data_IF_826206837460
#
_entry.id   IF_826206837460
#
_cell.length_a   1.000
_cell.length_b   1.000
_cell.length_c   1.000
_cell.angle_alpha   90.00
_cell.angle_beta   90.00
_cell.angle_gamma   90.00
#
_symmetry.space_group_name_H-M   'P 1'
#
loop_
_entity.id
_entity.type
_entity.pdbx_description
1 polymer ?
#
# COMPACT_ATOMS: atom_id res chain seq x y z
N UNK A 1 5.57 10.75 -34.80
CA UNK A 1 5.67 11.12 -33.56
C UNK A 1 6.67 10.71 -32.90
N UNK A 2 7.09 11.82 -32.54
CA UNK A 2 8.84 11.79 -32.26
C UNK A 2 8.69 10.96 -30.59
N UNK A 3 9.13 9.95 -30.60
CA UNK A 3 9.81 8.88 -29.51
C UNK A 3 9.80 9.32 -28.05
N UNK A 4 8.55 9.40 -27.28
CA UNK A 4 9.19 9.70 -25.98
C UNK A 4 10.59 8.74 -25.38
N UNK A 5 11.44 9.24 -25.15
CA UNK A 5 12.82 8.30 -24.75
C UNK A 5 12.20 7.80 -23.31
N UNK A 6 12.98 6.67 -23.51
CA UNK A 6 12.72 6.05 -21.97
C UNK A 6 13.12 6.53 -20.86
N UNK A 7 14.07 7.71 -20.81
CA UNK A 7 14.35 8.34 -19.18
C UNK A 7 13.20 9.35 -19.15
N UNK A 8 12.18 9.64 -19.99
CA UNK A 8 11.14 10.53 -19.76
C UNK A 8 10.17 9.94 -18.99
N UNK A 9 10.09 8.21 -19.63
CA UNK A 9 8.42 7.83 -19.33
C UNK A 9 9.21 7.16 -17.77
N UNK A 10 10.19 6.87 -17.30
CA UNK A 10 10.91 6.38 -16.09
C UNK A 10 10.83 7.99 -14.67
N UNK A 11 11.00 9.09 -15.18
CA UNK A 11 10.58 10.37 -14.33
C UNK A 11 9.53 9.99 -13.74
N UNK A 12 8.36 9.75 -14.58
CA UNK A 12 6.94 9.97 -14.31
C UNK A 12 6.52 8.78 -14.05
N UNK A 13 7.25 7.64 -13.51
CA UNK A 13 6.91 7.05 -12.58
C UNK A 13 6.97 6.63 -11.35
N UNK A 14 7.72 7.96 -10.83
CA UNK A 14 8.49 8.01 -9.27
C UNK A 14 7.63 8.61 -8.39
N UNK A 15 6.72 8.12 -7.73
CA UNK A 15 5.98 8.85 -6.70
C UNK A 15 6.62 8.35 -5.14
N UNK A 16 7.08 9.46 -4.36
CA UNK A 16 7.15 9.73 -3.29
C UNK A 16 6.07 10.45 -2.36
N UNK A 17 5.34 10.38 -1.51
CA UNK A 17 4.81 10.97 -0.86
C UNK A 17 5.56 12.17 -0.21
N UNK A 18 4.64 13.52 -0.41
CA UNK A 18 5.25 14.79 -0.27
C UNK A 18 5.50 15.19 1.25
N UNK A 19 4.67 14.71 2.11
CA UNK A 19 5.19 14.12 3.71
C UNK A 19 6.11 13.52 4.15
N UNK A 20 6.49 12.58 3.72
CA UNK A 20 7.58 11.73 3.72
C UNK A 20 8.97 12.21 3.52
N UNK A 21 8.62 13.33 1.99
CA UNK A 21 10.13 13.82 1.84
C UNK A 21 10.17 14.64 2.95
N UNK A 22 9.02 15.34 3.39
CA UNK A 22 9.37 16.48 4.48
C UNK A 22 10.55 15.56 5.51
N UNK A 23 9.40 14.96 6.32
CA UNK A 23 9.81 13.73 7.04
C UNK A 23 11.07 13.26 7.67
N UNK A 24 11.16 13.37 6.38
CA UNK A 24 13.44 12.61 5.97
C UNK A 24 14.41 13.99 6.40
N UNK A 25 13.81 15.15 5.74
CA UNK A 25 14.20 16.21 5.82
C UNK A 25 14.88 16.18 7.49
N UNK A 26 13.38 16.81 7.92
CA UNK A 26 13.09 17.01 10.15
C UNK A 26 14.42 16.40 10.74
N UNK A 27 14.15 15.36 10.21
CA UNK A 27 15.02 14.45 11.44
C UNK A 27 16.19 14.31 10.73
N UNK A 28 16.83 14.72 9.67
CA UNK A 28 18.57 14.83 9.47
C UNK A 28 18.82 16.20 9.74
N UNK A 29 18.08 17.60 9.41
CA UNK A 29 18.32 18.87 9.63
C UNK A 29 17.94 18.94 11.17
N UNK A 30 18.96 19.22 11.99
CA UNK A 30 18.41 19.64 13.22
C UNK A 30 18.43 21.39 13.40
N UNK A 31 17.36 21.39 14.45
CA UNK A 31 17.22 22.98 14.19
C UNK A 31 18.30 24.06 14.72
N UNK A 32 19.32 23.63 15.48
CA UNK A 32 20.05 24.59 15.95
C UNK A 32 21.55 24.91 15.44
N UNK A 33 21.44 24.34 14.10
CA UNK A 33 22.58 25.63 13.48
C UNK A 33 22.05 26.23 12.89
N UNK A 34 22.10 28.16 13.28
CA UNK A 34 21.90 29.16 12.35
C UNK A 34 23.62 29.87 11.91
N UNK A 35 24.08 28.66 11.80
CA UNK A 35 25.25 29.00 11.13
C UNK A 35 25.11 29.25 9.78
N UNK A 36 25.83 30.79 9.43
CA UNK A 36 24.87 31.37 8.00
C UNK A 36 25.65 30.46 7.07
N UNK A 37 26.47 29.21 7.45
CA UNK A 37 27.34 28.51 6.26
C UNK A 37 25.96 27.07 6.11
N UNK A 38 25.10 26.62 6.86
CA UNK A 38 24.23 25.65 6.28
C UNK A 38 23.53 25.95 5.43
N UNK A 39 23.51 27.16 4.73
CA UNK A 39 22.82 27.71 3.65
C UNK A 39 23.18 27.05 2.00
N UNK A 40 24.18 26.37 2.45
CA UNK A 40 24.80 25.66 0.80
C UNK A 40 25.52 24.36 0.55
N UNK A 41 24.68 23.58 2.06
CA UNK A 41 24.57 21.70 1.35
C UNK A 41 23.23 21.49 0.78
N UNK A 42 22.95 20.52 0.59
CA UNK A 42 21.76 19.78 0.27
C UNK A 42 21.07 18.72 1.25
N UNK A 43 20.18 18.86 1.33
CA UNK A 43 19.19 18.41 3.03
C UNK A 43 19.15 16.75 2.65
N UNK A 44 18.93 16.36 1.65
CA UNK A 44 19.55 14.59 1.49
C UNK A 44 19.53 14.54 0.05
N UNK A 45 20.18 13.34 -0.28
CA UNK A 45 20.98 12.19 -1.49
C UNK A 45 19.88 11.78 -1.96
N UNK A 46 19.37 11.68 -3.31
CA UNK A 46 18.49 10.70 -3.99
C UNK A 46 19.62 10.07 -4.95
N UNK A 47 19.57 8.76 -4.64
CA UNK A 47 20.65 7.92 -5.60
C UNK A 47 19.89 7.73 -6.35
N UNK A 48 20.24 7.96 -7.51
CA UNK A 48 19.23 7.11 -8.84
C UNK A 48 20.45 6.79 -10.19
N UNK A 49 20.61 5.92 -10.48
CA UNK A 49 21.09 5.96 -11.94
C UNK A 49 22.97 5.57 -11.79
N UNK A 50 23.15 5.23 -10.32
CA UNK A 50 24.69 6.09 -10.25
C UNK A 50 24.42 7.35 -9.71
N UNK A 51 24.00 8.30 -9.77
CA UNK A 51 23.53 10.22 -10.23
C UNK A 51 23.39 10.07 -8.50
N UNK A 52 24.17 10.86 -7.68
CA UNK A 52 23.72 11.46 -6.81
C UNK A 52 22.85 12.93 -6.86
N UNK A 53 21.80 12.69 -6.91
CA UNK A 53 20.70 13.82 -7.10
C UNK A 53 21.14 14.58 -5.59
N UNK A 54 21.68 15.85 -5.20
CA UNK A 54 21.72 16.85 -4.09
C UNK A 54 20.31 17.50 -3.85
N UNK A 55 19.03 17.34 -3.31
CA UNK A 55 18.00 17.25 -2.96
C UNK A 55 17.90 18.67 -2.11
N UNK A 56 16.97 19.54 -2.43
CA UNK A 56 16.80 20.61 -1.24
C UNK A 56 15.14 21.09 -1.59
N UNK A 57 15.02 21.00 -0.44
CA UNK A 57 13.24 21.23 -0.18
C UNK A 57 13.23 22.72 -0.20
N UNK A 58 12.38 22.88 -0.63
CA UNK A 58 12.41 24.80 -0.56
C UNK A 58 10.87 25.22 0.06
N UNK A 59 10.43 25.15 1.29
CA UNK A 59 9.64 25.28 2.17
C UNK A 59 7.53 24.20 1.75
N UNK A 60 7.10 24.80 2.86
CA UNK A 60 6.18 23.78 3.48
C UNK A 60 5.03 23.86 2.47
N UNK A 61 4.71 23.98 0.93
CA UNK A 61 3.84 23.48 0.02
C UNK A 61 4.58 23.47 -1.52
N UNK A 62 5.70 24.38 -1.50
CA UNK A 62 6.00 24.22 -2.91
C UNK A 62 6.70 23.30 -3.55
N UNK A 63 5.62 22.29 -5.01
CA UNK A 63 6.24 21.92 -5.86
C UNK A 63 7.38 22.26 -6.49
N UNK A 64 8.53 21.82 -6.45
CA UNK A 64 9.63 21.52 -6.77
C UNK A 64 10.00 20.66 -7.50
N UNK A 65 9.29 20.09 -8.61
CA UNK A 65 9.89 20.13 -10.01
C UNK A 65 11.04 18.79 -10.21
N UNK A 66 11.70 18.41 -8.86
CA UNK A 66 12.76 17.32 -9.59
C UNK A 66 12.67 15.56 -8.98
N UNK A 67 11.57 15.60 -7.67
CA UNK A 67 11.56 14.09 -7.27
C UNK A 67 10.41 13.90 -7.24
N UNK A 68 9.20 14.33 -7.61
CA UNK A 68 8.00 13.73 -7.66
C UNK A 68 7.08 14.48 -8.52
N UNK A 69 7.43 14.00 -10.34
CA UNK A 69 6.85 14.71 -11.07
C UNK A 69 4.95 14.30 -10.43
N UNK A 70 4.37 15.45 -10.53
CA UNK A 70 2.81 15.41 -10.95
C UNK A 70 2.68 14.16 -11.13
N UNK A 71 1.49 13.50 -11.47
CA UNK A 71 0.28 12.82 -12.55
C UNK A 71 0.76 13.90 -13.61
N UNK A 72 0.00 14.70 -13.33
CA UNK A 72 -0.12 15.96 -14.13
C UNK A 72 0.96 16.35 -15.04
N UNK A 73 1.80 16.51 -14.40
CA UNK A 73 3.67 17.14 -15.11
C UNK A 73 4.25 16.09 -16.60
N UNK A 74 3.29 14.38 -16.09
CA UNK A 74 3.72 13.73 -16.73
C UNK A 74 3.07 13.93 -18.01
N UNK A 75 1.58 13.80 -17.80
CA UNK A 75 0.46 14.30 -18.97
C UNK A 75 0.73 15.68 -19.72
N UNK A 76 1.34 16.66 -19.42
CA UNK A 76 1.85 18.19 -20.01
C UNK A 76 2.26 17.51 -21.23
N UNK A 77 3.87 16.79 -21.05
CA UNK A 77 4.31 16.95 -22.83
C UNK A 77 3.77 15.86 -23.46
N UNK A 78 3.02 15.13 -23.14
CA UNK A 78 2.86 13.80 -24.06
C UNK A 78 1.12 13.97 -24.69
N UNK A 79 0.61 14.87 -25.70
CA UNK A 79 0.21 14.92 -26.74
C UNK A 79 -1.02 14.21 -26.31
N UNK A 80 -1.63 14.99 -24.85
CA UNK A 80 -2.57 14.45 -23.88
C UNK A 80 -4.00 14.41 -24.62
N UNK A 81 -4.99 13.58 -24.12
CA UNK A 81 -6.57 13.74 -24.82
C UNK A 81 -7.01 14.52 -23.86
N UNK A 82 -7.83 16.08 -23.90
CA UNK A 82 -8.58 16.30 -23.09
C UNK A 82 -9.42 16.24 -21.77
N UNK A 83 -10.22 14.73 -22.06
CA UNK A 83 -10.55 13.89 -21.51
C UNK A 83 -9.80 13.26 -20.08
N UNK A 84 -8.71 13.09 -20.48
CA UNK A 84 -7.89 12.47 -20.03
C UNK A 84 -7.26 13.33 -19.04
N UNK A 85 -6.75 14.56 -19.54
CA UNK A 85 -6.00 15.79 -18.69
C UNK A 85 -6.71 15.76 -17.64
N UNK A 86 -8.25 15.98 -18.04
CA UNK A 86 -8.83 16.63 -16.64
C UNK A 86 -9.24 15.33 -16.09
N UNK A 87 -9.24 13.60 -16.49
CA UNK A 87 -9.24 13.27 -15.25
C UNK A 87 -8.14 12.98 -14.40
N UNK A 88 -6.78 13.30 -14.89
CA UNK A 88 -5.52 13.55 -14.30
C UNK A 88 -5.76 14.66 -13.11
N UNK A 89 -6.40 15.48 -13.38
CA UNK A 89 -6.44 16.81 -12.43
C UNK A 89 -7.16 16.40 -11.18
N UNK A 90 -8.53 15.69 -11.66
CA UNK A 90 -9.67 14.69 -10.77
C UNK A 90 -8.65 13.66 -9.63
N UNK A 91 -8.06 13.36 -10.27
CA UNK A 91 -7.17 11.99 -9.74
C UNK A 91 -6.37 12.51 -8.75
N UNK A 92 -5.62 13.45 -9.10
CA UNK A 92 -4.50 14.49 -8.10
C UNK A 92 -5.02 15.02 -7.10
N UNK A 93 -6.70 15.96 -7.42
CA UNK A 93 -6.67 16.42 -6.64
C UNK A 93 -7.77 15.62 -5.00
N UNK A 94 -8.24 14.56 -5.96
CA UNK A 94 -8.91 13.15 -4.89
C UNK A 94 -7.45 13.01 -4.00
N UNK A 95 -6.47 12.29 -4.36
CA UNK A 95 -5.00 12.31 -4.10
C UNK A 95 -4.44 12.73 -2.91
N UNK A 96 -4.57 14.62 -3.54
CA UNK A 96 -3.82 15.12 -1.95
C UNK A 96 -4.91 15.53 -0.98
N UNK A 97 -6.46 15.29 -1.09
CA UNK A 97 -7.10 14.96 0.14
C UNK A 97 -6.45 13.68 1.17
N UNK A 98 -6.45 12.80 0.19
CA UNK A 98 -6.46 11.37 0.38
C UNK A 98 -4.75 11.32 1.47
N UNK A 99 -3.95 12.01 0.63
CA UNK A 99 -2.24 11.69 1.19
C UNK A 99 -2.66 12.95 2.26
N UNK A 100 -2.94 14.18 2.04
CA UNK A 100 -3.34 15.21 3.58
C UNK A 100 -3.88 14.30 5.08
N UNK A 101 -5.37 13.53 4.55
CA UNK A 101 -5.76 12.58 5.38
C UNK A 101 -4.78 11.49 6.45
N UNK A 102 -4.11 10.69 5.95
CA UNK A 102 -3.14 10.13 5.68
C UNK A 102 -1.68 10.49 6.27
N UNK A 103 -1.45 11.51 6.55
CA UNK A 103 -0.51 12.53 6.60
C UNK A 103 -0.74 12.84 8.09
N UNK A 104 -1.98 13.17 8.90
CA UNK A 104 -2.09 13.41 10.24
C UNK A 104 -2.35 11.68 10.73
N UNK A 105 -2.77 10.76 10.14
CA UNK A 105 -2.72 9.30 10.97
C UNK A 105 -1.45 9.00 11.20
N UNK A 106 -0.29 9.58 10.21
CA UNK A 106 0.77 8.79 10.20
C UNK A 106 1.24 9.96 11.00
N UNK A 107 1.25 11.27 11.35
CA UNK A 107 1.73 12.03 12.29
C UNK A 107 0.99 11.94 13.58
N UNK A 108 0.23 11.05 13.96
CA UNK A 108 -0.28 10.27 15.30
C UNK A 108 0.45 9.95 15.78
N UNK A 109 0.84 8.84 14.98
CA UNK A 109 2.10 7.48 14.92
C UNK A 109 3.48 8.45 15.43
N UNK A 110 3.90 9.24 14.60
CA UNK A 110 4.85 9.78 15.21
C UNK A 110 5.01 10.37 16.17
N UNK A 111 4.30 11.39 16.28
CA UNK A 111 4.21 11.67 17.76
C UNK A 111 4.13 10.36 19.25
N UNK A 112 3.46 9.36 18.65
CA UNK A 112 3.23 8.42 19.86
C UNK A 112 4.90 7.52 19.42
N UNK A 113 5.63 7.45 18.52
CA UNK A 113 6.47 7.02 18.99
C UNK A 113 7.70 7.97 19.41
N UNK A 114 7.59 9.00 19.09
CA UNK A 114 8.83 10.49 19.69
C UNK A 114 8.57 10.30 21.43
N UNK A 115 7.45 9.94 21.37
CA UNK A 115 6.68 10.31 23.26
C UNK A 115 7.48 8.74 23.72
N UNK A 116 8.22 8.10 23.13
CA UNK A 116 7.95 6.63 23.43
C UNK A 116 6.84 5.89 23.89
N UNK A 117 5.91 6.13 23.54
CA UNK A 117 4.72 5.23 23.87
C UNK A 117 5.19 3.98 22.40
N UNK A 118 4.11 2.70 23.06
CA UNK A 118 4.36 1.33 22.59
C UNK A 118 3.21 0.97 22.15
N UNK A 119 2.51 2.02 21.61
CA UNK A 119 1.33 1.93 20.83
C UNK A 119 0.63 3.20 20.30
N UNK A 120 -0.35 3.38 19.46
CA UNK A 120 -1.09 4.13 18.40
C UNK A 120 -2.29 3.90 18.44
N UNK A 121 -3.16 4.81 19.13
CA UNK A 121 -4.85 4.45 19.01
C UNK A 121 -5.24 5.34 17.58
N UNK A 122 -5.99 4.92 16.74
CA UNK A 122 -6.81 5.36 15.57
C UNK A 122 -8.25 4.80 15.70
N UNK A 123 -8.73 5.91 15.33
CA UNK A 123 -10.13 5.38 14.98
C UNK A 123 -10.34 4.49 13.47
N UNK A 124 -11.53 3.84 13.71
CA UNK A 124 -11.64 3.30 12.30
C UNK A 124 -11.44 3.72 10.84
N UNK A 125 -12.25 5.20 11.36
CA UNK A 125 -12.17 5.98 10.17
C UNK A 125 -10.58 6.43 9.23
N UNK A 126 -9.69 6.87 10.57
CA UNK A 126 -8.41 7.21 10.47
C UNK A 126 -7.83 5.75 9.59
N UNK A 127 -7.76 4.66 9.96
CA UNK A 127 -7.16 3.69 9.70
C UNK A 127 -7.31 3.05 8.02
N UNK A 128 -8.85 3.56 7.94
CA UNK A 128 -9.49 2.59 6.64
C UNK A 128 -9.13 3.80 5.44
N UNK A 129 -8.86 5.31 5.94
CA UNK A 129 -8.06 6.23 5.20
C UNK A 129 -6.43 5.70 5.18
N UNK A 130 -5.68 5.69 5.83
CA UNK A 130 -4.35 4.79 5.66
C UNK A 130 -4.18 3.63 5.07
N UNK A 131 -5.17 2.41 4.93
CA UNK A 131 -4.82 1.17 4.31
C UNK A 131 -5.54 1.83 2.82
N UNK A 132 -6.25 3.17 2.49
CA UNK A 132 -6.41 3.24 1.17
C UNK A 132 -5.52 4.10 0.84
N UNK A 133 -4.87 4.85 1.26
CA UNK A 133 -3.65 5.48 0.81
C UNK A 133 -2.34 4.70 0.82
N UNK A 134 -2.35 3.61 1.74
CA UNK A 134 -1.21 2.61 1.35
C UNK A 134 -1.42 1.65 0.06
N UNK A 135 -2.86 1.50 -0.22
CA UNK A 135 -3.15 0.82 -1.11
C UNK A 135 -2.83 1.19 -2.82
N UNK A 136 -3.35 2.78 -2.43
CA UNK A 136 -3.71 4.21 -4.07
C UNK A 136 -1.64 4.12 -3.87
N UNK A 137 -0.82 4.07 -3.04
CA UNK A 137 0.48 4.59 -3.45
C UNK A 137 1.18 3.49 -3.80
N UNK A 138 0.47 2.32 -3.06
CA UNK A 138 1.63 0.46 -4.06
C UNK A 138 1.12 0.87 -5.44
N UNK A 139 0.00 1.33 -6.06
CA UNK A 139 -0.46 1.47 -7.33
C UNK A 139 0.11 2.24 -8.48
N UNK A 140 0.31 3.14 -7.55
CA UNK A 140 1.08 4.45 -8.47
C UNK A 140 2.47 4.40 -8.60
N UNK A 141 3.07 3.87 -7.41
CA UNK A 141 4.66 3.16 -7.67
C UNK A 141 4.54 2.16 -8.76
N UNK A 142 3.70 1.21 -9.16
CA UNK A 142 4.22 -0.21 -9.56
C UNK A 142 3.89 -0.20 -10.88
N UNK A 143 4.32 -1.46 -11.92
CA UNK A 143 3.69 -2.10 -12.85
C UNK A 143 2.96 -1.67 -13.32
N UNK A 144 1.69 -1.59 -12.51
CA UNK A 144 0.32 -1.16 -12.50
C UNK A 144 0.19 -0.50 -13.49
N UNK A 145 0.39 0.90 -13.12
CA UNK A 145 -0.05 2.07 -14.10
C UNK A 145 1.29 1.40 -15.55
N UNK A 146 2.36 0.96 -15.63
CA UNK A 146 2.54 0.40 -17.10
C UNK A 146 2.21 -0.36 -17.81
N UNK A 147 1.64 -1.04 -17.30
CA UNK A 147 0.03 -2.20 -18.03
C UNK A 147 -0.57 -0.60 -18.69
N UNK A 148 -1.45 0.29 -17.96
CA UNK A 148 -2.13 0.72 -18.84
C UNK A 148 -1.37 2.28 -19.97
N UNK A 149 -0.19 2.75 -19.05
CA UNK A 149 0.43 3.26 -20.22
C UNK A 149 0.50 2.69 -21.66
N UNK A 150 1.38 1.57 -21.45
CA UNK A 150 1.51 0.78 -22.87
C UNK A 150 0.20 -0.07 -23.52
N UNK A 151 -0.97 0.08 -22.84
CA UNK A 151 -1.87 -0.72 -23.66
C UNK A 151 -2.21 -0.36 -24.91
N UNK A 152 -1.95 -1.51 -25.46
CA UNK A 152 -2.04 -1.13 -27.52
C UNK A 152 -3.02 -1.83 -27.68
N UNK A 153 -4.40 -2.33 -26.89
CA UNK A 153 -5.14 -3.09 -27.06
C UNK A 153 -5.50 -4.06 -28.62
N UNK A 154 -4.16 -4.58 -28.08
CA UNK A 154 -3.95 -5.80 -29.22
C UNK A 154 -3.89 -7.36 -29.22
N UNK A 155 -3.56 -7.37 -27.38
CA UNK A 155 -3.51 -8.11 -26.70
C UNK A 155 -4.19 -8.92 -26.79
N UNK A 156 -3.97 -10.55 -26.72
CA UNK A 156 -5.08 -11.64 -26.33
C UNK A 156 -4.55 -11.91 -24.90
N UNK A 157 -4.59 -10.95 -23.82
CA UNK A 157 -4.40 -11.08 -22.42
C UNK A 157 -6.11 -10.85 -21.82
N UNK A 158 -6.11 -11.96 -21.29
CA UNK A 158 -7.82 -11.27 -20.51
C UNK A 158 -7.64 -10.54 -19.66
N UNK A 159 -7.01 -9.59 -19.62
CA UNK A 159 -6.59 -8.69 -19.24
C UNK A 159 -6.78 -7.56 -19.96
N UNK A 160 -6.72 -7.70 -20.93
CA UNK A 160 -7.32 -6.42 -22.06
C UNK A 160 -8.61 -6.50 -22.35
N UNK A 161 -8.87 -7.34 -22.37
CA UNK A 161 -10.26 -8.08 -21.92
C UNK A 161 -10.92 -7.23 -21.00
N UNK A 162 -10.83 -7.18 -20.01
CA UNK A 162 -11.35 -6.75 -18.60
C UNK A 162 -11.17 -5.01 -18.75
N UNK A 163 -10.40 -4.85 -19.40
CA UNK A 163 -9.88 -3.02 -19.35
C UNK A 163 -10.61 -2.73 -20.72
N UNK A 164 -10.88 -2.82 -21.68
CA UNK A 164 -11.86 -2.74 -22.65
C UNK A 164 -13.10 -2.79 -22.51
N UNK A 165 -13.64 -4.19 -21.62
CA UNK A 165 -15.10 -3.90 -21.28
C UNK A 165 -15.32 -2.96 -20.39
N UNK A 166 -14.39 -2.50 -19.36
CA UNK A 166 -14.63 -1.52 -18.24
C UNK A 166 -14.85 0.05 -19.41
N UNK A 167 -13.83 0.02 -19.95
CA UNK A 167 -14.11 1.05 -20.78
C UNK A 167 -14.80 1.69 -22.01
N UNK A 168 -15.34 0.24 -22.34
CA UNK A 168 -16.83 0.50 -23.29
C UNK A 168 -17.84 0.91 -22.43
N UNK A 169 -18.05 -0.26 -21.53
CA UNK A 169 -19.35 0.38 -20.28
C UNK A 169 -19.26 1.76 -19.64
N UNK A 170 -18.34 2.63 -19.57
CA UNK A 170 -18.13 3.56 -18.97
C UNK A 170 -17.83 4.64 -19.95
N UNK A 171 -18.05 4.73 -21.04
CA UNK A 171 -17.62 5.52 -22.32
C UNK A 171 -16.30 6.15 -22.22
N UNK A 172 -15.15 5.34 -21.70
CA UNK A 172 -13.86 5.84 -21.89
C UNK A 172 -13.26 5.60 -23.42
N UNK A 173 -12.62 6.91 -23.50
CA UNK A 173 -11.61 6.91 -25.15
C UNK A 173 -10.71 6.18 -24.90
N UNK A 174 -10.03 5.41 -23.88
CA UNK A 174 -8.90 4.78 -24.20
C UNK A 174 -8.43 4.19 -22.49
N UNK A 175 -7.55 2.98 -22.44
CA UNK A 175 -6.93 2.31 -21.26
C UNK A 175 -6.94 3.07 -20.13
N UNK A 176 -5.83 4.28 -20.45
CA UNK A 176 -5.53 5.14 -19.41
C UNK A 176 -6.59 6.02 -18.49
N UNK A 177 -7.54 6.44 -19.40
CA UNK A 177 -8.71 6.79 -18.97
C UNK A 177 -9.49 5.97 -18.62
N UNK A 178 -9.60 4.56 -18.30
CA UNK A 178 -10.37 3.38 -17.68
C UNK A 178 -9.34 3.53 -16.36
N UNK A 179 -8.39 3.10 -16.44
CA UNK A 179 -7.45 3.31 -14.73
C UNK A 179 -7.41 4.24 -14.51
N UNK A 180 -6.99 5.64 -14.92
CA UNK A 180 -7.49 7.02 -14.20
C UNK A 180 -9.07 7.37 -13.40
N UNK A 181 -9.90 6.83 -13.96
CA UNK A 181 -11.20 7.35 -14.24
C UNK A 181 -11.71 5.78 -12.68
N UNK A 182 -10.99 4.18 -12.84
CA UNK A 182 -10.72 3.27 -11.96
C UNK A 182 -9.81 4.02 -10.44
N UNK A 183 -9.17 4.74 -10.36
CA UNK A 183 -8.18 5.17 -9.55
C UNK A 183 -8.88 5.69 -9.19
N UNK A 184 -9.87 7.37 -9.54
CA UNK A 184 -10.61 8.53 -8.65
C UNK A 184 -11.30 7.75 -8.21
N UNK A 185 -12.52 6.61 -8.81
CA UNK A 185 -13.31 5.97 -8.17
C UNK A 185 -13.19 5.04 -6.67
N UNK A 186 -12.11 4.63 -6.79
CA UNK A 186 -11.73 3.80 -5.38
C UNK A 186 -11.03 5.26 -4.12
N UNK A 187 -10.55 5.83 -4.67
CA UNK A 187 -10.35 6.89 -3.82
C UNK A 187 -11.80 7.78 -3.15
N UNK A 188 -12.58 7.92 -4.14
CA UNK A 188 -14.20 8.38 -3.43
C UNK A 188 -14.90 7.59 -2.60
N UNK A 189 -15.08 6.77 -3.03
CA UNK A 189 -15.66 5.34 -2.46
C UNK A 189 -14.98 5.16 -0.98
N UNK A 190 -16.81 4.96 -0.36
CA UNK A 190 -15.88 4.78 1.07
C UNK A 190 -15.64 3.13 1.47
N UNK A 191 -14.55 2.88 2.17
CA UNK A 191 -13.59 1.85 2.18
C UNK A 191 -14.47 0.44 1.86
N UNK A 192 -15.43 0.04 3.21
CA UNK A 192 -16.51 -1.09 2.73
C UNK A 192 -17.16 -0.99 1.34
N UNK A 193 -17.22 0.14 1.07
CA UNK A 193 -18.18 0.17 -0.80
C UNK A 193 -16.98 -0.26 -2.32
N UNK A 194 -15.75 -0.67 -1.84
CA UNK A 194 -15.05 -0.64 -2.76
C UNK A 194 -15.23 -1.80 -3.73
N UNK A 195 -15.10 -3.28 -3.21
CA UNK A 195 -15.51 -4.32 -3.63
C UNK A 195 -16.63 -4.13 -4.40
N UNK A 196 -17.89 -3.90 -4.09
CA UNK A 196 -19.05 -3.78 -4.66
C UNK A 196 -18.95 -2.53 -6.13
N UNK A 197 -18.49 -1.48 -5.89
CA UNK A 197 -18.00 -0.79 -7.07
C UNK A 197 -17.84 -0.97 -7.95
N UNK A 198 -19.00 -0.69 -9.25
CA UNK A 198 -18.93 -1.04 -10.53
C UNK A 198 -18.14 0.30 -11.68
N UNK A 199 -17.83 1.42 -10.14
CA UNK A 199 -16.83 2.25 -11.10
C UNK A 199 -15.55 1.84 -11.07
N UNK A 200 -14.96 0.59 -10.61
CA UNK A 200 -13.81 0.42 -10.17
C UNK A 200 -13.49 -1.07 -11.14
N UNK A 201 -12.39 -0.84 -11.52
CA UNK A 201 -12.10 -2.53 -12.41
C UNK A 201 -12.03 -3.43 -11.70
N UNK A 202 -12.51 -4.57 -11.78
CA UNK A 202 -12.38 -6.12 -11.12
C UNK A 202 -11.34 -6.32 -10.54
N UNK A 203 -10.38 -6.11 -10.68
CA UNK A 203 -8.92 -6.88 -10.66
C UNK A 203 -8.28 -5.60 -9.29
N UNK A 204 -8.26 -4.51 -9.59
CA UNK A 204 -8.23 -3.39 -8.18
C UNK A 204 -9.50 -3.62 -7.19
N UNK A 205 -10.46 -3.75 -6.98
CA UNK A 205 -11.41 -4.39 -6.53
C UNK A 205 -11.05 -5.40 -5.21
N UNK A 206 -10.54 -6.64 -6.59
CA UNK A 206 -10.61 -7.94 -6.00
C UNK A 206 -8.94 -7.84 -5.09
N UNK A 207 -7.80 -6.68 -5.89
CA UNK A 207 -6.52 -6.79 -5.16
C UNK A 207 -7.13 -5.87 -3.66
N UNK A 208 -8.13 -4.88 -3.53
CA UNK A 208 -8.20 -4.25 -2.44
C UNK A 208 -8.96 -5.03 -1.72
N UNK A 209 -9.62 -5.52 -2.03
CA UNK A 209 -10.39 -6.51 -1.09
C UNK A 209 -9.48 -7.63 0.08
N UNK A 210 -8.81 -8.16 -0.69
CA UNK A 210 -7.60 -9.00 -0.69
C UNK A 210 -6.75 -8.43 0.83
N UNK A 211 -6.02 -7.08 0.15
CA UNK A 211 -5.43 -6.33 1.19
C UNK A 211 -6.17 -5.82 2.53
N UNK A 212 -7.74 -5.35 2.19
CA UNK A 212 -8.39 -5.27 3.60
C UNK A 212 -8.65 -6.53 4.18
N UNK A 213 -9.31 -7.60 4.00
CA UNK A 213 -9.76 -8.54 4.78
C UNK A 213 -8.64 -9.32 5.25
N UNK A 214 -7.50 -9.47 4.21
CA UNK A 214 -6.91 -10.70 4.53
C UNK A 214 -5.52 -10.11 5.48
N UNK A 215 -5.14 -8.72 5.70
CA UNK A 215 -3.78 -8.18 5.58
C UNK A 215 -4.25 -7.36 7.13
N UNK A 216 -3.55 -7.97 8.15
CA UNK A 216 -3.14 -6.99 9.42
C UNK A 216 -2.03 -5.97 9.15
N UNK A 217 -2.68 -4.82 9.59
CA UNK A 217 -1.76 -3.96 9.60
C UNK A 217 -0.45 -3.99 10.87
N UNK A 218 0.36 -4.24 10.96
CA UNK A 218 1.36 -4.25 11.52
C UNK A 218 2.27 -2.96 11.51
N UNK A 219 3.06 -2.32 12.97
CA UNK A 219 3.92 -1.07 12.99
C UNK A 219 5.32 -1.64 13.28
N UNK A 220 6.05 -1.34 12.92
CA UNK A 220 7.86 -1.46 13.03
C UNK A 220 8.93 -0.49 13.49
N UNK A 221 9.24 -0.46 14.83
CA UNK A 221 10.07 0.72 14.83
C UNK A 221 11.68 0.22 14.65
N UNK A 222 12.53 0.69 14.24
CA UNK A 222 13.81 0.24 14.26
C UNK A 222 14.38 0.37 15.47
N UNK A 223 15.90 -0.80 15.66
CA UNK A 223 16.15 -1.13 17.27
C UNK A 223 16.84 -0.15 18.09
N UNK A 224 17.71 0.88 17.19
CA UNK A 224 18.22 1.92 17.96
C UNK A 224 18.10 3.05 17.22
N UNK A 225 18.74 4.64 17.82
CA UNK A 225 19.53 5.14 17.31
C UNK A 225 20.26 5.43 16.36
N UNK A 226 19.95 5.98 15.00
CA UNK A 226 21.30 5.40 13.60
C UNK A 226 20.82 4.49 12.91
N UNK A 227 19.57 3.60 12.97
CA UNK A 227 19.16 2.60 12.58
C UNK A 227 18.33 3.57 11.70
N UNK A 228 18.10 3.45 9.92
CA UNK A 228 17.13 4.15 9.68
C UNK A 228 16.52 3.30 8.20
N UNK A 229 15.27 2.83 8.19
CA UNK A 229 14.66 2.25 6.91
C UNK A 229 15.10 3.06 6.13
N UNK A 230 15.38 2.88 4.83
CA UNK A 230 15.84 2.90 3.33
C UNK A 230 14.16 3.75 2.60
N UNK A 231 13.78 4.28 2.46
CA UNK A 231 13.17 5.43 1.41
C UNK A 231 13.32 5.33 0.27
N UNK A 232 12.74 3.91 -0.71
CA UNK A 232 13.00 3.51 -2.22
C UNK A 232 11.71 4.00 -2.63
N UNK A 233 11.95 4.12 -4.12
CA UNK A 233 10.76 4.01 -5.23
C UNK A 233 9.74 2.89 -4.74
N UNK A 234 9.91 1.55 -4.68
CA UNK A 234 9.26 0.19 -4.04
C UNK A 234 8.96 -0.07 -2.51
N UNK A 235 9.61 0.38 -1.25
CA UNK A 235 9.27 0.65 -0.25
C UNK A 235 8.14 1.20 -0.13
N UNK A 236 7.01 1.61 -0.85
CA UNK A 236 5.94 1.92 -0.59
C UNK A 236 4.89 1.08 -1.33
N UNK A 237 5.18 -0.43 -0.63
CA UNK A 237 4.08 -1.44 -1.06
C UNK A 237 5.09 -2.50 -1.81
N UNK A 238 6.21 -2.81 -1.05
CA UNK A 238 7.46 -3.76 -1.43
C UNK A 238 6.31 -5.11 -0.90
N UNK A 239 6.07 -5.77 -2.29
CA UNK A 239 5.27 -7.23 -1.79
C UNK A 239 6.53 -8.39 -1.60
N UNK A 240 6.22 -9.25 -0.13
CA UNK A 240 6.96 -10.41 0.18
C UNK A 240 6.46 -11.25 0.49
N UNK A 241 7.13 -12.04 0.42
CA UNK A 241 6.65 -13.89 0.67
C UNK A 241 5.59 -14.17 -0.30
N UNK A 242 6.00 -14.55 -2.00
CA UNK A 242 5.29 -15.26 -2.37
C UNK A 242 5.05 -16.68 -2.39
N UNK A 243 3.95 -16.81 -2.04
CA UNK A 243 3.54 -18.33 -2.15
C UNK A 243 2.50 -18.49 -3.60
N UNK A 244 3.55 -19.81 -3.98
CA UNK A 244 2.61 -20.30 -5.18
C UNK A 244 1.52 -21.17 -5.26
N UNK A 245 -0.05 -20.96 -5.27
CA UNK A 245 -0.89 -21.74 -5.10
C UNK A 245 -0.65 -22.47 -6.14
N UNK A 246 -0.22 -23.57 -5.94
CA UNK A 246 0.40 -24.82 -7.09
C UNK A 246 -0.09 -25.79 -7.33
N UNK A 247 -1.38 -26.23 -6.42
CA UNK A 247 -2.12 -27.12 -7.53
C UNK A 247 -3.78 -26.78 -7.06
N UNK A 248 -4.57 -27.24 -8.56
CA UNK A 248 -5.94 -27.01 -8.44
C UNK A 248 -6.86 -27.51 -7.19
N UNK A 249 -6.11 -28.44 -6.23
CA UNK A 249 -6.55 -29.18 -5.37
C UNK A 249 -6.59 -28.63 -4.23
N UNK A 250 -5.06 -27.53 -4.15
CA UNK A 250 -4.70 -26.46 -3.23
C UNK A 250 -5.30 -25.34 -3.39
N UNK A 251 -5.88 -25.13 -4.62
CA UNK A 251 -6.80 -23.91 -4.82
C UNK A 251 -8.60 -23.87 -4.51
N UNK A 252 -8.52 -25.23 -4.64
CA UNK A 252 -10.28 -25.74 -4.06
C UNK A 252 -9.85 -26.04 -2.67
N UNK A 253 -9.21 -26.31 -2.24
CA UNK A 253 -8.55 -26.63 -0.95
C UNK A 253 -8.54 -25.26 0.00
N UNK A 254 -7.47 -24.43 -0.04
CA UNK A 254 -6.96 -22.85 0.03
C UNK A 254 -8.23 -22.14 -0.42
N UNK A 255 -8.83 -22.15 -1.38
CA UNK A 255 -10.14 -21.34 -1.66
C UNK A 255 -11.49 -21.80 -0.81
N UNK A 256 -11.72 -23.33 -0.41
CA UNK A 256 -12.81 -23.47 0.32
C UNK A 256 -12.20 -23.27 1.84
N UNK A 257 -10.78 -23.21 2.35
CA UNK A 257 -10.59 -23.32 3.45
C UNK A 257 -10.74 -21.98 3.74
N UNK A 258 -10.20 -20.83 3.04
CA UNK A 258 -9.70 -19.56 2.90
C UNK A 258 -11.27 -18.77 2.66
N UNK A 259 -12.14 -19.39 1.92
CA UNK A 259 -13.20 -19.27 1.02
C UNK A 259 -13.25 -17.14 0.78
N UNK A 260 -11.98 -17.75 -0.31
CA UNK A 260 -12.01 -16.60 -1.09
C UNK A 260 -12.85 -16.33 -2.42
N UNK A 261 -13.25 -15.09 -2.26
CA UNK A 261 -14.33 -14.86 -3.98
C UNK A 261 -13.91 -15.61 -4.83
N UNK A 262 -14.21 -16.44 -5.00
CA UNK A 262 -13.99 -17.14 -6.60
C UNK A 262 -13.93 -15.84 -7.08
N UNK A 263 -12.56 -15.32 -8.16
CA UNK A 263 -13.34 -14.66 -9.21
C UNK A 263 -13.86 -15.69 -10.43
N UNK A 264 -15.72 -15.10 -9.95
CA UNK A 264 -16.03 -15.59 -11.10
C UNK A 264 -16.67 -14.83 -12.51
N UNK A 265 -15.72 -15.61 -13.00
CA UNK A 265 -15.63 -15.28 -14.33
C UNK A 265 -14.30 -15.06 -15.23
N UNK A 266 -12.95 -15.54 -14.96
CA UNK A 266 -12.11 -15.67 -15.84
C UNK A 266 -10.90 -17.44 -16.44
N UNK A 267 -11.32 -16.90 -17.85
CA UNK A 267 -10.59 -18.36 -18.32
C UNK A 267 -9.47 -19.07 -17.52
N UNK A 268 -8.97 -20.10 -16.78
CA UNK A 268 -8.12 -20.64 -16.43
C UNK A 268 -6.80 -20.46 -17.00
N UNK A 269 -5.59 -19.54 -16.61
CA UNK A 269 -3.95 -19.53 -16.79
C UNK A 269 -3.36 -20.77 -15.94
N UNK A 270 -2.82 -21.57 -16.17
CA UNK A 270 -1.77 -22.15 -15.57
C UNK A 270 -0.60 -21.89 -15.01
N UNK A 271 -1.07 -20.29 -14.73
CA UNK A 271 0.00 -19.69 -13.66
C UNK A 271 -0.23 -19.85 -12.53
N UNK A 272 0.02 -20.24 -11.54
CA UNK A 272 -0.32 -20.17 -10.04
C UNK A 272 -0.47 -18.93 -9.28
N UNK A 273 -1.31 -18.59 -8.81
CA UNK A 273 -1.35 -17.42 -8.27
C UNK A 273 -0.31 -16.89 -6.92
N UNK A 274 0.18 -15.82 -7.40
CA UNK A 274 1.38 -15.61 -6.14
C UNK A 274 0.27 -14.31 -5.37
N UNK A 275 -0.01 -14.99 -4.50
CA UNK A 275 -0.02 -14.29 -3.04
C UNK A 275 0.82 -13.54 -2.07
N UNK A 276 1.29 -12.22 -2.03
CA UNK A 276 2.38 -11.89 -0.96
C UNK A 276 1.95 -11.97 -0.11
N UNK A 277 2.91 -12.39 1.01
CA UNK A 277 2.85 -12.84 2.47
C UNK A 277 2.40 -11.23 3.01
N UNK A 278 3.60 -10.83 3.02
CA UNK A 278 3.37 -8.87 3.66
C UNK A 278 4.00 -8.03 2.16
N UNK A 279 3.07 -6.96 2.64
CA UNK A 279 3.61 -5.75 2.05
C UNK A 279 4.15 -4.47 2.91
N UNK A 280 5.34 -3.75 2.64
CA UNK A 280 6.26 -3.04 3.65
C UNK A 280 6.33 -1.61 3.01
N UNK A 281 6.22 -0.32 3.86
CA UNK A 281 5.80 0.48 3.57
C UNK A 281 6.67 1.53 4.76
N UNK A 282 7.94 1.95 3.61
CA UNK A 282 8.23 3.13 4.77
C UNK A 282 8.09 4.50 5.16
N UNK A 283 7.75 4.61 6.31
CA UNK A 283 6.78 5.58 6.75
C UNK A 283 7.82 6.88 7.43
N UNK A 284 8.17 6.37 7.81
CA UNK A 284 9.52 7.13 8.44
C UNK A 284 11.32 6.73 8.59
N UNK A 285 12.02 7.21 8.44
CA UNK A 285 13.26 6.67 8.92
C UNK A 285 13.39 5.43 10.14
N UNK A 286 12.32 5.92 11.13
CA UNK A 286 12.41 4.91 12.23
C UNK A 286 11.19 4.16 12.31
N UNK A 287 10.48 3.89 11.29
CA UNK A 287 9.17 3.77 10.80
C UNK A 287 8.65 2.67 9.65
N UNK A 288 8.48 1.59 9.70
CA UNK A 288 7.52 0.94 8.76
C UNK A 288 6.51 0.41 9.20
N UNK A 289 5.43 0.30 7.85
CA UNK A 289 4.04 -0.44 7.90
C UNK A 289 4.39 -1.53 7.34
N UNK A 290 3.97 -2.89 7.81
CA UNK A 290 3.79 -4.37 7.33
C UNK A 290 2.26 -4.18 7.31
N UNK A 291 1.74 -4.64 5.61
CA UNK A 291 0.25 -5.92 6.09
C UNK A 291 1.05 -6.99 5.95
N UNK A 292 0.57 -7.65 6.90
CA UNK A 292 0.55 -8.90 6.42
C UNK A 292 -0.71 -10.01 6.80
N UNK A 293 -0.25 -11.29 5.72
CA UNK A 293 -1.44 -12.00 5.49
C UNK A 293 -1.82 -12.70 7.13
N UNK A 294 -2.99 -12.79 7.58
CA UNK A 294 -3.61 -13.40 8.43
C UNK A 294 -3.57 -14.91 8.07
N UNK A 295 -3.84 -15.53 7.38
CA UNK A 295 -4.80 -17.04 6.77
C UNK A 295 -3.87 -17.81 6.07
N UNK A 296 -2.45 -16.73 5.74
CA UNK A 296 -1.25 -17.46 5.28
C UNK A 296 -0.27 -17.30 6.17
N UNK A 297 -0.21 -18.35 7.08
CA UNK A 297 0.72 -18.91 8.37
C UNK A 297 1.67 -18.62 7.99
N UNK A 298 3.14 -18.24 8.16
CA UNK A 298 4.51 -18.24 7.98
C UNK A 298 4.45 -19.60 7.94
N UNK A 299 4.14 -20.60 7.33
CA UNK A 299 4.10 -22.17 7.52
C UNK A 299 5.76 -21.96 6.73
N UNK A 300 6.65 -23.16 7.11
CA UNK A 300 8.09 -24.06 6.83
C UNK A 300 7.99 -23.86 5.25
N UNK A 301 7.42 -22.92 4.29
CA UNK A 301 8.14 -23.28 3.12
C UNK A 301 9.28 -23.09 2.96
N UNK A 302 9.81 -23.82 2.15
CA UNK A 302 11.32 -22.85 1.45
C UNK A 302 11.58 -22.05 1.02
N UNK A 303 11.50 -20.75 1.78
CA UNK A 303 11.82 -19.67 1.50
C UNK A 303 13.07 -19.55 1.04
N UNK A 304 13.33 -18.90 -0.51
CA UNK A 304 14.30 -19.16 -0.94
C UNK A 304 15.79 -18.46 0.07
N UNK A 305 17.31 -18.54 0.10
CA UNK A 305 18.01 -18.20 0.92
C UNK A 305 17.75 -16.57 0.81
N UNK A 306 17.52 -16.08 1.72
CA UNK A 306 17.74 -14.16 1.84
C UNK A 306 16.11 -13.75 2.38
N UNK A 307 15.00 -14.47 1.80
CA UNK A 307 13.34 -14.35 2.10
C UNK A 307 13.44 -13.84 3.18
N UNK A 308 12.77 -12.74 3.74
CA UNK A 308 12.52 -12.37 5.26
C UNK A 308 11.42 -13.35 5.88
N UNK A 309 12.02 -14.07 6.77
CA UNK A 309 10.99 -15.01 7.53
C UNK A 309 10.24 -13.88 8.12
N UNK A 310 8.76 -14.07 7.93
CA UNK A 310 7.63 -13.53 8.71
C UNK A 310 7.45 -14.12 9.97
N UNK A 311 7.40 -14.91 10.18
CA UNK A 311 7.26 -15.99 11.25
C UNK A 311 8.03 -15.15 12.58
N UNK A 312 9.46 -14.56 12.32
CA UNK A 312 10.20 -14.08 13.12
C UNK A 312 10.02 -12.43 13.87
N UNK A 313 9.36 -12.12 12.41
CA UNK A 313 8.94 -10.69 13.19
C UNK A 313 7.97 -10.69 14.51
N UNK A 314 8.29 -10.05 15.38
CA UNK A 314 8.08 -9.76 17.17
C UNK A 314 6.34 -9.60 16.40
N UNK A 315 5.38 -10.14 17.16
CA UNK A 315 3.73 -9.92 17.27
C UNK A 315 3.40 -8.20 17.64
N UNK A 316 2.96 -7.92 16.17
CA UNK A 316 2.49 -6.43 16.40
C UNK A 316 1.04 -6.61 16.65
N UNK A 317 0.25 -6.53 17.70
CA UNK A 317 -1.25 -6.72 18.14
C UNK A 317 -1.83 -5.61 17.75
N UNK A 318 -3.07 -5.70 17.38
CA UNK A 318 -3.67 -4.66 17.29
C UNK A 318 -5.42 -4.88 18.29
N UNK A 319 -5.30 -4.34 19.28
CA UNK A 319 -7.25 -4.30 19.88
C UNK A 319 -7.80 -3.25 19.71
N UNK A 320 -9.02 -4.02 19.33
CA UNK A 320 -10.30 -3.34 18.70
C UNK A 320 -11.32 -2.71 20.01
N UNK A 321 -11.97 -1.71 20.19
CA UNK A 321 -12.56 -0.75 21.15
C UNK A 321 -13.80 -0.84 20.16
N UNK A 322 -14.86 -1.91 20.29
CA UNK A 322 -16.20 -1.17 19.30
C UNK A 322 -17.07 0.04 19.99
N UNK A 323 -17.37 0.98 19.29
CA UNK A 323 -18.13 2.00 19.65
C UNK A 323 -19.69 2.41 18.73
N UNK A 324 -20.77 2.12 18.97
CA UNK A 324 -20.74 1.52 20.37
C UNK A 324 -20.54 0.32 20.79
N UNK A 325 -20.60 -0.44 21.76
CA UNK A 325 -20.18 -1.72 22.40
C UNK A 325 -21.34 -2.72 21.71
N UNK A 326 -20.35 -3.32 21.10
CA UNK A 326 -21.41 -5.34 20.47
C UNK A 326 -22.20 -5.29 21.21
N UNK A 327 -23.21 -6.07 20.66
CA UNK A 327 -24.41 -6.87 21.64
C UNK A 327 -23.37 -8.17 22.23
N UNK A 328 -23.62 -8.44 23.11
CA UNK A 328 -23.04 -9.77 23.91
C UNK A 328 -23.17 -10.86 23.17
N UNK A 329 -24.37 -11.72 22.17
CA UNK A 329 -24.42 -11.93 21.52
C UNK A 329 -23.70 -11.77 20.55
N UNK A 330 -23.31 -10.74 19.90
CA UNK A 330 -22.29 -10.69 18.50
C UNK A 330 -20.96 -11.64 18.85
N UNK A 331 -20.63 -11.51 20.04
CA UNK A 331 -19.18 -12.39 20.09
C UNK A 331 -18.77 -13.75 21.01
N UNK A 332 -20.04 -14.08 21.45
CA UNK A 332 -20.44 -15.00 22.40
C UNK A 332 -19.80 -16.37 21.43
N UNK A 333 -20.00 -16.25 20.20
CA UNK A 333 -19.70 -17.70 19.87
C UNK A 333 -17.88 -17.83 19.52
N UNK A 334 -17.41 -16.56 19.24
CA UNK A 334 -16.14 -16.88 19.23
C UNK A 334 -15.29 -17.27 20.61
N UNK A 335 -15.84 -17.67 21.59
CA UNK A 335 -15.44 -18.03 23.08
C UNK A 335 -15.72 -19.38 23.11
N UNK A 336 -16.91 -20.38 22.27
CA UNK A 336 -17.48 -21.54 22.36
C UNK A 336 -16.36 -22.15 21.32
N UNK A 337 -15.99 -23.31 21.95
CA UNK A 337 -15.19 -24.41 21.13
C UNK A 337 -16.01 -24.58 20.00
N UNK A 338 -15.81 -24.37 18.34
CA UNK A 338 -16.20 -24.59 17.15
C UNK A 338 -17.14 -26.16 17.26
N UNK A 339 -16.94 -27.34 17.90
CA UNK A 339 -17.93 -28.44 18.17
C UNK A 339 -19.00 -28.04 18.75
N UNK A 340 -19.04 -27.10 19.38
CA UNK A 340 -20.69 -26.64 20.33
C UNK A 340 -20.98 -25.52 19.37
N UNK A 341 -20.96 -24.98 18.62
CA UNK A 341 -21.12 -23.83 17.27
C UNK A 341 -22.66 -24.22 17.09
N UNK A 342 -24.14 -23.66 17.08
CA UNK A 342 -25.21 -23.99 17.02
C UNK A 342 -25.58 -23.40 15.56
N UNK A 343 -26.42 -23.71 14.64
CA UNK A 343 -26.37 -22.95 13.44
C UNK A 343 -25.89 -21.61 13.21
N UNK A 344 -26.79 -21.00 14.61
CA UNK A 344 -26.82 -19.00 14.36
C UNK A 344 -25.48 -18.82 14.74
N UNK A 345 -24.80 -19.86 15.29
CA UNK A 345 -23.13 -19.24 15.48
C UNK A 345 -22.35 -19.90 14.17
N UNK A 346 -22.79 -20.62 13.84
CA UNK A 346 -22.01 -20.62 12.51
C UNK A 346 -22.30 -19.49 11.22
N UNK A 347 -24.08 -19.29 11.86
CA UNK A 347 -24.37 -18.27 10.59
C UNK A 347 -23.26 -16.96 11.05
N UNK A 348 -23.28 -16.28 12.04
CA UNK A 348 -22.91 -15.75 12.81
C UNK A 348 -21.55 -15.24 12.34
N UNK A 349 -20.67 -16.44 12.61
CA UNK A 349 -18.68 -16.55 12.14
C UNK A 349 -19.10 -16.33 10.80
N UNK A 350 -19.83 -16.55 9.89
CA UNK A 350 -20.48 -16.48 8.09
C UNK A 350 -20.29 -15.38 7.88
N UNK A 351 -21.20 -14.71 8.47
CA UNK A 351 -21.42 -13.09 8.22
C UNK A 351 -20.34 -12.35 8.67
N UNK A 352 -19.70 -13.15 9.58
CA UNK A 352 -18.70 -12.19 10.19
C UNK A 352 -17.54 -11.98 9.19
N UNK A 353 -17.00 -13.57 8.66
CA UNK A 353 -16.03 -14.25 7.89
C UNK A 353 -15.96 -13.40 6.58
N UNK A 354 -17.55 -13.75 5.99
CA UNK A 354 -18.18 -13.69 4.32
C UNK A 354 -18.25 -11.64 4.25
N UNK A 355 -19.30 -11.98 5.32
CA UNK A 355 -19.90 -10.39 4.76
C UNK A 355 -19.20 -9.56 5.57
N UNK A 356 -18.21 -9.38 6.87
CA UNK A 356 -17.84 -8.71 7.37
C UNK A 356 -18.60 -7.83 8.16
N UNK A 357 -19.70 -8.85 8.48
CA UNK A 357 -21.37 -7.92 9.43
C UNK A 357 -20.48 -8.66 10.81
N UNK A 358 -21.13 -7.62 11.59
CA UNK A 358 -21.19 -8.21 12.92
C UNK A 358 -21.97 -7.28 13.49
N UNK A 359 -22.85 -7.65 14.37
CA UNK A 359 -24.22 -7.21 15.15
C UNK A 359 -25.68 -6.66 14.42
N UNK A 360 -25.75 -7.00 12.80
CA UNK A 360 -25.94 -6.74 11.74
C UNK A 360 -25.83 -5.31 10.94
N UNK A 361 -24.54 -5.13 11.30
CA UNK A 361 -23.68 -4.13 10.64
C UNK A 361 -22.49 -4.56 9.82
N UNK A 362 -22.02 -3.92 8.70
CA UNK A 362 -20.51 -3.81 8.44
C UNK A 362 -19.79 -3.36 9.07
N UNK A 363 -18.70 -4.04 9.35
CA UNK A 363 -17.61 -3.95 10.73
C UNK A 363 -16.99 -2.80 10.15
N UNK A 364 -16.44 -2.59 9.01
CA UNK A 364 -15.93 -1.21 8.36
C UNK A 364 -16.52 -0.46 8.26
N UNK A 365 -17.26 -0.23 8.05
CA UNK A 365 -18.80 1.09 8.13
C UNK A 365 -18.39 1.58 9.57
N UNK A 366 -18.24 1.08 10.50
CA UNK A 366 -18.41 1.33 12.02
C UNK A 366 -16.55 2.12 12.59
N UNK A 367 -17.42 3.32 11.96
CA UNK A 367 -16.31 4.57 11.83
C UNK A 367 -15.21 5.01 12.91
N UNK A 368 -15.85 5.01 14.21
CA UNK A 368 -16.23 5.36 15.48
C UNK A 368 -15.22 3.95 16.49
N UNK A 369 -15.34 3.01 16.17
CA UNK A 369 -14.73 2.23 16.90
C UNK A 369 -12.91 2.60 16.70
N UNK A 370 -12.42 2.22 17.85
CA UNK A 370 -11.04 2.83 18.11
C UNK A 370 -10.55 1.56 18.23
N UNK A 371 -8.99 1.56 17.78
CA UNK A 371 -7.94 0.26 17.09
C UNK A 371 -6.50 1.15 17.73
N UNK A 372 -6.30 0.20 18.77
CA UNK A 372 -5.00 0.34 19.32
C UNK A 372 -3.91 -0.77 18.80
N UNK A 373 -3.15 0.34 17.73
CA UNK A 373 -1.87 -0.77 17.16
C UNK A 373 -0.56 -0.68 17.46
N UNK A 374 -0.22 -1.70 18.27
CA UNK A 374 1.04 -2.16 18.79
C UNK A 374 2.76 -1.49 17.68
N UNK A 375 3.49 -0.53 18.36
CA UNK A 375 4.62 -0.31 17.75
C UNK A 375 5.67 -1.31 18.30
N UNK A 376 6.11 -2.47 17.45
CA UNK A 376 6.94 -3.40 17.68
C UNK A 376 8.26 -2.72 17.18
N UNK A 377 9.25 -2.87 18.22
CA UNK A 377 10.69 -2.80 17.65
C UNK A 377 11.26 -4.18 16.85
N UNK A 378 12.04 -4.00 16.40
CA UNK A 378 12.59 -4.81 15.44
C UNK A 378 13.91 -5.51 16.18
N UNK A 379 14.33 -6.94 16.39
CA UNK A 379 15.91 -6.76 16.24
C UNK A 379 16.83 -6.01 15.57
N UNK A 380 17.68 -6.33 15.50
CA UNK A 380 18.99 -5.61 15.08
C UNK A 380 19.13 -6.36 13.30
N UNK A 381 19.04 -7.71 13.65
CA UNK A 381 19.08 -8.73 13.10
C UNK A 381 17.67 -8.84 11.86
N UNK A 382 16.85 -8.23 12.26
CA UNK A 382 15.71 -8.51 11.43
C UNK A 382 15.04 -7.26 10.84
N UNK A 383 16.07 -6.38 11.34
CA UNK A 383 15.87 -4.52 10.62
C UNK A 383 17.18 -5.03 9.52
N UNK A 384 17.72 -5.94 9.46
CA UNK A 384 18.87 -5.98 8.50
C UNK A 384 18.33 -6.82 7.50
N UNK A 385 17.32 -7.73 7.42
CA UNK A 385 16.80 -8.13 6.92
C UNK A 385 15.97 -7.54 5.85
N UNK A 386 14.87 -7.27 6.47
CA UNK A 386 14.23 -6.56 6.13
C UNK A 386 14.76 -5.30 5.08
N UNK A 387 15.98 -4.37 5.51
CA UNK A 387 16.48 -3.14 4.97
C UNK A 387 17.34 -3.98 3.54
N UNK A 388 17.79 -5.20 3.46
CA UNK A 388 18.45 -6.40 2.57
C UNK A 388 17.34 -6.35 1.42
N UNK A 389 15.50 -7.12 2.07
CA UNK A 389 14.77 -7.04 1.24
C UNK A 389 14.27 -5.98 0.65
N UNK A 390 14.43 -4.69 0.91
CA UNK A 390 14.24 -3.52 0.28
C UNK A 390 15.32 -3.39 -0.59
N UNK A 391 16.39 -3.25 -0.54
CA UNK A 391 18.19 -3.30 -1.05
C UNK A 391 17.62 -3.99 -2.63
N UNK A 392 17.75 -5.35 -2.54
CA UNK A 392 17.73 -6.50 -3.04
C UNK A 392 16.76 -6.73 -4.36
N UNK A 393 15.75 -6.29 -3.86
CA UNK A 393 14.28 -5.70 -4.60
C UNK A 393 14.18 -5.14 -6.01
N UNK A 394 15.29 -3.87 -5.16
CA UNK A 394 15.28 -2.51 -6.12
C UNK A 394 16.59 -2.71 -6.81
N UNK A 395 17.93 -3.45 -6.43
CA UNK A 395 18.87 -3.27 -7.12
C UNK A 395 18.70 -4.07 -8.66
N UNK A 396 17.77 -5.27 -8.66
CA UNK A 396 17.16 -6.46 -9.73
C UNK A 396 16.41 -5.95 -10.71
N UNK A 397 16.04 -4.90 -10.41
CA UNK A 397 14.59 -4.82 -11.35
C UNK A 397 14.42 -3.83 -12.22
N UNK A 398 14.81 -2.61 -11.83
CA UNK A 398 14.81 -1.20 -12.72
C UNK A 398 15.92 -0.04 -13.29
N UNK A 399 16.32 0.32 -14.30
CA UNK A 399 17.33 1.56 -13.89
C UNK A 399 16.37 2.74 -13.78
N UNK A 400 15.97 2.77 -12.86
CA UNK A 400 14.90 4.02 -12.59
C UNK A 400 15.09 4.19 -10.51
N UNK A 401 15.03 3.06 -10.23
CA UNK A 401 15.17 3.34 -8.40
C UNK A 401 15.72 4.41 -8.31
N UNK A 402 15.11 5.04 -7.44
CA UNK A 402 15.71 5.82 -6.24
C UNK A 402 15.75 6.00 -4.89
N UNK A 403 17.12 5.37 -3.96
CA UNK A 403 17.01 5.97 -2.93
C UNK A 403 17.45 7.38 -1.96
N UNK A 404 16.30 7.23 -1.22
CA UNK A 404 16.69 8.58 -0.18
C UNK A 404 17.10 7.49 1.39
N UNK A 405 18.57 8.02 1.28
CA UNK A 405 19.70 8.07 2.34
C UNK A 405 19.66 9.41 2.69
N UNK A 406 19.70 9.00 4.41
CA UNK A 406 20.38 10.60 4.81
C UNK A 406 21.37 10.50 5.58
N UNK A 407 22.36 9.45 5.30
CA UNK A 407 23.43 9.54 5.16
C UNK A 407 24.05 9.31 3.54
N UNK A 408 25.74 10.06 3.26
CA UNK A 408 26.14 9.32 2.54
C UNK A 408 26.41 7.75 2.33
N UNK A 409 25.94 6.84 1.77
CA UNK A 409 25.92 5.50 1.19
C UNK A 409 27.52 5.22 1.53
#
# INVERSE_FOLDING_TARGET
MPSVTASQESLAMSYVPSFLLHKWRTIHDPPNHTSVLAQLGPSFCVYRLGTVIPCRITSFHAIVGTVTPSIVDNYRHAGCHPFEAALCLKVHDAYLKLEQSAGLALHALDRAQARGKESVVWSRAEMNILRKFLFVVGQRASVAWRRYAHHSGRGTDVLDEEVEAFRKVHGLPNARCAWLFSLHSLIKTPHWGIPASASILLRDRAAYEEDMRFRQLAIYETPHRGCDFLLTQSSLGLAEGVVPVSSRDDELKLGQDLNMPRVTGGQKKKGAQEVPLAKIYTVSPRLAIFLVHVELPPSKHDFSDGDLALSDLPPASTQVTYVPPLSPSAIAFSRKDPSEWTPEDIQRESDFRHENILDGKVVYARLADSMEVAIAKLSFELFMQVTNTILNKNINRDEGTWLVSPTKL
#
